data_IF_387286586661
#
_entry.id   IF_387286586661
#
_cell.length_a   1.000
_cell.length_b   1.000
_cell.length_c   1.000
_cell.angle_alpha   90.00
_cell.angle_beta   90.00
_cell.angle_gamma   90.00
#
_symmetry.space_group_name_H-M   'P 1'
#
loop_
_entity.id
_entity.type
_entity.pdbx_description
1 polymer ?
#
# COMPACT_ATOMS: atom_id res chain seq x y z
N UNK A 1 8.05 -13.22 -40.05
CA UNK A 1 7.88 -12.06 -39.94
C UNK A 1 8.87 -11.67 -38.52
N UNK A 2 10.28 -11.01 -38.43
CA UNK A 2 11.33 -10.72 -37.37
C UNK A 2 10.20 -10.08 -36.59
N UNK A 3 10.90 -10.14 -35.53
CA UNK A 3 10.05 -8.98 -34.13
C UNK A 3 10.97 -8.06 -34.50
N UNK A 4 10.53 -6.59 -34.44
CA UNK A 4 10.85 -4.97 -34.56
C UNK A 4 10.44 -4.72 -33.30
N UNK A 5 10.90 -5.53 -31.87
CA UNK A 5 9.85 -4.41 -30.78
C UNK A 5 11.45 -4.55 -30.18
N UNK A 6 11.38 -3.37 -29.07
CA UNK A 6 12.37 -3.69 -28.13
C UNK A 6 12.97 -5.06 -27.76
N UNK A 7 14.39 -5.77 -27.58
CA UNK A 7 14.57 -6.72 -27.37
C UNK A 7 15.09 -6.18 -25.69
N UNK A 8 14.61 -6.85 -24.41
CA UNK A 8 15.30 -6.69 -23.68
C UNK A 8 16.02 -8.43 -22.79
N UNK A 9 16.89 -7.98 -22.64
CA UNK A 9 17.62 -9.20 -22.12
C UNK A 9 16.76 -9.72 -21.07
N UNK A 10 16.51 -10.69 -20.91
CA UNK A 10 16.20 -11.40 -19.55
C UNK A 10 16.69 -11.42 -18.21
N UNK A 11 18.02 -10.90 -18.40
CA UNK A 11 18.94 -11.08 -17.28
C UNK A 11 18.95 -9.27 -16.36
N UNK A 12 18.94 -8.17 -17.22
CA UNK A 12 18.69 -7.34 -16.76
C UNK A 12 17.22 -6.86 -16.55
N UNK A 13 16.30 -7.35 -17.71
CA UNK A 13 14.32 -7.34 -16.93
C UNK A 13 14.60 -8.30 -15.45
N UNK A 14 15.22 -9.43 -14.79
CA UNK A 14 15.20 -10.03 -13.77
C UNK A 14 15.72 -8.95 -12.71
N UNK A 15 16.63 -8.68 -12.86
CA UNK A 15 17.73 -7.52 -11.74
C UNK A 15 16.42 -6.38 -11.76
N UNK A 16 16.06 -5.48 -12.72
CA UNK A 16 15.12 -4.21 -12.55
C UNK A 16 13.85 -5.11 -11.69
N UNK A 17 12.98 -6.06 -12.22
CA UNK A 17 11.44 -6.28 -11.56
C UNK A 17 11.86 -6.52 -10.13
N UNK A 18 13.11 -7.47 -9.53
CA UNK A 18 13.77 -8.11 -8.26
C UNK A 18 13.87 -6.63 -7.65
N UNK A 19 14.75 -5.63 -8.20
CA UNK A 19 14.78 -4.26 -7.43
C UNK A 19 14.10 -3.61 -7.04
N UNK A 20 12.59 -3.30 -7.81
CA UNK A 20 11.58 -2.69 -7.92
C UNK A 20 10.96 -3.38 -6.83
N UNK A 21 10.28 -4.57 -6.74
CA UNK A 21 9.87 -5.31 -6.07
C UNK A 21 10.14 -5.37 -4.82
N UNK A 22 11.50 -5.54 -4.46
CA UNK A 22 12.28 -5.58 -3.16
C UNK A 22 12.13 -4.13 -2.60
N UNK A 23 12.61 -3.09 -3.41
CA UNK A 23 12.68 -1.39 -2.71
C UNK A 23 11.00 -1.33 -2.27
N UNK A 24 9.81 -1.48 -3.38
CA UNK A 24 8.49 -1.50 -2.94
C UNK A 24 7.95 -1.88 -1.53
N UNK A 25 8.15 -3.43 -1.27
CA UNK A 25 8.38 -4.08 -0.13
C UNK A 25 9.09 -3.32 1.24
N UNK A 26 10.15 -3.25 1.09
CA UNK A 26 10.72 -2.06 1.92
C UNK A 26 10.17 -0.91 2.39
N UNK A 27 10.10 0.04 1.13
CA UNK A 27 9.73 1.25 2.23
C UNK A 27 8.18 1.57 1.84
N UNK A 28 7.30 0.89 1.32
CA UNK A 28 5.90 1.17 1.20
C UNK A 28 5.07 0.21 1.91
N UNK A 29 5.28 -0.66 2.35
CA UNK A 29 4.81 -1.80 2.84
C UNK A 29 5.55 -2.78 4.79
N UNK A 30 6.84 -2.68 4.45
CA UNK A 30 6.84 -3.82 5.38
C UNK A 30 7.57 -3.50 6.65
N UNK A 31 8.54 -2.51 6.43
CA UNK A 31 9.17 -1.30 7.37
C UNK A 31 8.34 -0.36 8.03
N UNK A 32 8.11 0.23 9.47
CA UNK A 32 7.58 1.02 10.11
C UNK A 32 8.29 2.50 9.92
N UNK A 33 7.53 3.75 9.65
CA UNK A 33 8.09 4.66 9.40
C UNK A 33 8.54 5.22 11.38
N UNK A 34 9.67 5.66 11.03
CA UNK A 34 10.37 5.70 12.32
C UNK A 34 9.71 6.89 13.31
N UNK A 35 8.76 8.20 12.87
CA UNK A 35 8.19 9.14 13.63
C UNK A 35 6.67 8.98 14.16
N UNK A 36 5.98 7.87 13.70
CA UNK A 36 5.28 7.63 14.03
C UNK A 36 4.77 5.52 14.34
N UNK A 37 5.60 5.19 14.25
CA UNK A 37 5.77 3.95 14.51
C UNK A 37 4.77 2.50 13.54
N UNK A 38 4.22 3.49 12.13
CA UNK A 38 2.96 2.76 11.76
C UNK A 38 3.38 2.43 10.46
N UNK A 39 3.03 1.08 10.21
CA UNK A 39 3.38 0.87 8.80
C UNK A 39 2.09 1.81 7.94
N UNK A 40 2.28 1.75 6.07
CA UNK A 40 1.21 2.65 5.77
C UNK A 40 0.25 2.09 5.73
N UNK A 41 -0.28 1.01 5.81
CA UNK A 41 -1.94 0.23 6.08
C UNK A 41 -2.37 0.59 7.10
N UNK A 42 -2.17 1.17 8.20
CA UNK A 42 -2.18 1.60 9.80
C UNK A 42 -2.41 2.71 9.51
N UNK A 43 -1.54 3.09 9.04
CA UNK A 43 -1.89 5.25 8.88
C UNK A 43 -2.91 5.46 7.88
N UNK A 44 -3.41 4.80 6.91
CA UNK A 44 -4.91 4.48 5.71
C UNK A 44 -6.16 4.29 7.02
N UNK A 45 -6.16 3.16 7.58
CA UNK A 45 -6.52 2.87 8.34
C UNK A 45 -7.29 4.05 9.31
N UNK A 46 -6.14 4.63 10.17
CA UNK A 46 -6.86 5.58 11.18
C UNK A 46 -7.55 6.34 10.36
N UNK A 47 -6.37 6.97 9.41
CA UNK A 47 -6.96 8.45 8.90
C UNK A 47 -8.37 8.10 8.35
N UNK A 48 -8.60 7.28 7.88
CA UNK A 48 -10.21 7.06 7.46
C UNK A 48 -11.17 6.69 8.17
N UNK A 49 -11.07 6.12 9.49
CA UNK A 49 -11.45 6.21 10.98
C UNK A 49 -11.63 7.81 11.24
N UNK A 50 -10.92 8.38 11.03
CA UNK A 50 -10.91 9.78 11.14
C UNK A 50 -12.28 10.78 10.52
N UNK A 51 -11.87 10.70 9.21
CA UNK A 51 -12.14 11.13 8.37
C UNK A 51 -13.88 11.08 8.59
N UNK A 52 -14.14 9.73 8.81
CA UNK A 52 -15.33 9.12 8.85
C UNK A 52 -15.94 9.62 10.41
N UNK A 53 -15.16 9.90 10.98
CA UNK A 53 -16.01 10.41 12.58
C UNK A 53 -15.93 8.96 13.53
N UNK A 54 -15.82 7.96 12.60
CA UNK A 54 -15.48 6.86 14.21
C UNK A 54 -14.45 6.69 15.36
N UNK A 55 -14.61 8.10 16.31
CA UNK A 55 -14.15 8.22 17.46
C UNK A 55 -14.60 7.30 18.35
N UNK A 56 -13.99 7.11 19.31
CA UNK A 56 -14.11 6.50 20.80
C UNK A 56 -15.52 7.01 21.53
N UNK A 57 -15.83 8.49 21.18
CA UNK A 57 -17.17 8.50 21.57
C UNK A 57 -18.88 8.34 20.97
N UNK A 58 -18.28 8.02 19.88
CA UNK A 58 -19.25 7.64 19.05
C UNK A 58 -19.85 5.80 19.33
N UNK A 59 -20.88 5.53 18.93
CA UNK A 59 -21.86 4.27 18.88
C UNK A 59 -20.53 3.02 17.81
N UNK A 60 -20.27 2.20 18.09
CA UNK A 60 -20.06 0.94 17.53
C UNK A 60 -20.43 0.95 16.08
N UNK A 61 -19.90 0.63 15.01
CA UNK A 61 -20.32 0.76 13.56
C UNK A 61 -19.27 -0.52 12.73
N UNK A 62 -19.93 -1.31 12.42
CA UNK A 62 -19.20 -2.84 11.73
C UNK A 62 -18.42 -2.38 10.86
N UNK A 63 -17.19 -3.26 11.19
CA UNK A 63 -15.86 -3.19 10.39
C UNK A 63 -16.00 -3.12 8.96
N UNK A 64 -16.59 -4.00 8.69
CA UNK A 64 -17.11 -3.90 6.70
C UNK A 64 -17.25 -2.23 6.30
N UNK A 65 -17.45 -1.35 7.14
CA UNK A 65 -17.71 -0.13 6.36
C UNK A 65 -16.71 0.87 6.38
N UNK A 66 -15.39 0.80 7.45
CA UNK A 66 -14.25 1.29 7.55
C UNK A 66 -13.48 0.74 6.79
N UNK A 67 -13.43 -0.94 6.69
CA UNK A 67 -12.84 -1.60 5.66
C UNK A 67 -13.06 -1.31 3.92
N UNK A 68 -14.39 -1.02 3.87
CA UNK A 68 -14.70 -0.43 2.56
C UNK A 68 -13.98 0.98 2.10
N UNK A 69 -14.23 1.86 2.87
CA UNK A 69 -13.84 2.68 2.82
C UNK A 69 -12.14 3.29 2.46
N UNK A 70 -11.67 2.26 3.21
CA UNK A 70 -10.07 2.28 3.32
C UNK A 70 -9.74 2.14 2.01
N UNK A 71 -10.52 0.76 1.55
CA UNK A 71 -10.11 0.33 -0.02
C UNK A 71 -10.80 1.23 -1.19
N UNK A 72 -11.32 2.02 -0.72
CA UNK A 72 -12.26 2.25 -1.87
C UNK A 72 -11.38 4.04 -2.35
N UNK A 73 -10.36 4.52 -1.11
CA UNK A 73 -10.12 5.81 -1.07
C UNK A 73 -8.23 6.44 -1.15
N UNK A 74 -7.92 5.07 0.02
CA UNK A 74 -6.50 4.87 0.23
C UNK A 74 -5.80 4.15 -0.05
N UNK A 75 -5.82 2.70 0.01
CA UNK A 75 -5.52 1.72 -0.12
C UNK A 75 -5.59 0.90 -1.42
#
# INVERSE_FOLDING_TARGET
MKFDGPSVSITDELKTSYLDYAMSVIVSRAIPDLRDGLKPVHRRILYAMHETGNTHDKAYRKSARPVGDVMGKYH
#
